data_IF_055212618329
#
_entry.id   IF_055212618329
#
_cell.length_a   1.000
_cell.length_b   1.000
_cell.length_c   1.000
_cell.angle_alpha   90.00
_cell.angle_beta   90.00
_cell.angle_gamma   90.00
#
_symmetry.space_group_name_H-M   'P 1'
#
loop_
_entity.id
_entity.type
_entity.pdbx_description
1 polymer ?
#
# COMPACT_ATOMS: atom_id res chain seq x y z
N UNK A 1 42.85 -32.83 -20.08
CA UNK A 1 42.49 -31.60 -20.76
C UNK A 1 40.78 -31.93 -21.03
N UNK A 2 39.93 -32.09 -20.20
CA UNK A 2 38.86 -32.37 -19.96
C UNK A 2 38.46 -30.55 -19.03
N UNK A 3 36.88 -30.07 -20.23
CA UNK A 3 36.68 -28.78 -20.05
C UNK A 3 35.88 -28.52 -19.24
N UNK A 4 35.79 -28.26 -17.71
CA UNK A 4 35.29 -27.88 -16.51
C UNK A 4 33.93 -26.68 -17.20
N UNK A 5 33.24 -26.61 -17.88
CA UNK A 5 31.98 -25.54 -18.20
C UNK A 5 30.93 -26.30 -18.08
N UNK A 6 30.82 -25.97 -16.88
CA UNK A 6 29.07 -25.67 -16.42
C UNK A 6 28.92 -24.70 -15.50
N UNK A 7 28.33 -23.27 -15.88
CA UNK A 7 28.03 -22.39 -15.51
C UNK A 7 26.95 -22.64 -14.43
N UNK A 8 27.18 -23.11 -13.25
CA UNK A 8 26.56 -22.55 -11.95
C UNK A 8 24.91 -22.61 -12.27
N UNK A 9 23.75 -23.30 -12.18
CA UNK A 9 22.81 -22.90 -11.30
C UNK A 9 22.21 -21.34 -10.91
N UNK A 10 21.56 -20.92 -11.84
CA UNK A 10 20.65 -19.33 -11.21
C UNK A 10 19.67 -19.80 -10.07
N UNK A 11 19.93 -20.07 -8.86
CA UNK A 11 19.05 -19.90 -8.13
C UNK A 11 17.63 -19.20 -8.65
N UNK A 12 16.34 -19.34 -8.49
CA UNK A 12 15.33 -17.99 -8.91
C UNK A 12 16.23 -17.33 -7.49
N UNK A 13 16.02 -15.76 -8.03
CA UNK A 13 16.26 -15.13 -7.41
C UNK A 13 14.52 -14.95 -6.43
N UNK A 14 14.82 -14.98 -5.32
CA UNK A 14 13.63 -15.26 -4.62
C UNK A 14 13.37 -13.84 -4.14
N UNK A 15 12.09 -13.39 -4.62
CA UNK A 15 11.78 -12.03 -4.41
C UNK A 15 11.96 -12.23 -2.37
N UNK A 16 12.22 -11.01 -1.74
CA UNK A 16 12.86 -11.20 -1.02
C UNK A 16 11.06 -10.56 0.01
N UNK A 17 10.94 -11.28 1.33
CA UNK A 17 9.49 -11.39 1.51
C UNK A 17 9.43 -9.77 2.00
N UNK A 18 10.09 -9.56 2.61
CA UNK A 18 10.14 -8.04 3.24
C UNK A 18 11.15 -7.05 2.04
N UNK A 19 10.69 -6.07 1.76
CA UNK A 19 11.14 -4.83 1.68
C UNK A 19 12.45 -4.67 2.43
N UNK A 20 13.89 -3.87 2.41
CA UNK A 20 14.47 -4.26 3.16
C UNK A 20 14.60 -2.34 3.67
N UNK A 21 14.47 -1.41 2.98
CA UNK A 21 14.13 0.27 3.50
C UNK A 21 13.10 -0.12 4.12
N UNK A 22 12.09 -0.50 4.03
CA UNK A 22 10.15 -0.02 4.21
C UNK A 22 9.87 -1.32 5.70
N UNK A 23 10.52 -2.12 5.28
CA UNK A 23 9.89 -3.49 6.17
C UNK A 23 8.88 -3.73 5.44
N UNK A 24 8.35 -2.92 4.86
CA UNK A 24 6.57 -3.90 3.91
C UNK A 24 6.88 -5.04 3.42
N UNK A 25 6.06 -6.30 3.21
CA UNK A 25 5.66 -7.08 2.33
C UNK A 25 6.11 -6.50 1.05
N UNK A 26 6.58 -7.93 0.08
CA UNK A 26 6.58 -7.73 -1.03
C UNK A 26 5.59 -7.58 -1.87
N UNK A 27 5.19 -7.19 -3.06
CA UNK A 27 4.04 -6.56 -3.77
C UNK A 27 3.55 -8.16 -4.33
N UNK A 28 4.49 -9.03 -4.48
CA UNK A 28 4.48 -10.46 -4.96
C UNK A 28 3.19 -11.28 -3.81
N UNK A 29 3.18 -10.52 -2.90
CA UNK A 29 2.58 -11.53 -1.51
C UNK A 29 0.79 -10.83 -1.12
N UNK A 30 1.16 -9.65 -2.09
CA UNK A 30 -0.39 -8.88 -2.27
C UNK A 30 -1.38 -10.14 -2.86
N UNK A 31 -1.54 -10.16 -3.80
CA UNK A 31 -2.99 -11.34 -4.35
C UNK A 31 -2.89 -12.12 -3.57
N UNK A 32 -2.15 -13.35 -3.04
CA UNK A 32 -2.85 -14.07 -2.36
C UNK A 32 -3.32 -13.77 -1.08
N UNK A 33 -3.09 -12.52 -0.60
CA UNK A 33 -3.49 -12.27 1.14
C UNK A 33 -4.59 -11.27 0.47
N UNK A 34 -4.98 -10.44 -0.61
CA UNK A 34 -6.03 -10.09 -0.91
C UNK A 34 -7.61 -10.91 -1.07
N UNK A 35 -7.16 -11.98 -2.32
CA UNK A 35 -7.85 -13.37 -1.91
C UNK A 35 -8.25 -14.16 -0.93
N UNK A 36 -7.47 -13.97 0.26
CA UNK A 36 -7.45 -14.47 1.89
C UNK A 36 -8.44 -13.63 2.26
N UNK A 37 -8.11 -12.19 2.13
CA UNK A 37 -9.02 -11.20 3.22
C UNK A 37 -10.37 -10.70 2.75
N UNK A 38 -10.41 -11.08 1.47
CA UNK A 38 -11.74 -10.91 0.61
C UNK A 38 -12.82 -12.05 1.28
N UNK A 39 -12.13 -13.30 0.84
CA UNK A 39 -12.90 -14.62 1.11
C UNK A 39 -12.98 -14.22 3.03
N UNK A 40 -12.39 -14.28 3.58
CA UNK A 40 -12.75 -13.72 5.11
C UNK A 40 -13.79 -12.45 5.50
N UNK A 41 -13.52 -11.47 4.75
CA UNK A 41 -14.85 -10.51 5.00
C UNK A 41 -15.89 -10.99 4.73
N UNK A 42 -15.96 -12.04 3.24
CA UNK A 42 -17.87 -12.05 3.14
C UNK A 42 -17.97 -13.04 3.68
N UNK A 43 -16.60 -14.41 4.62
CA UNK A 43 -17.58 -15.15 5.63
C UNK A 43 -18.13 -14.64 6.68
N UNK A 44 -17.60 -13.54 6.98
CA UNK A 44 -17.92 -12.88 8.61
C UNK A 44 -18.84 -11.81 8.17
N UNK A 45 -19.01 -11.09 7.10
CA UNK A 45 -20.11 -10.24 6.75
C UNK A 45 -19.74 -9.20 7.20
N UNK A 46 -18.14 -8.79 6.68
CA UNK A 46 -17.35 -7.95 6.96
C UNK A 46 -16.99 -6.60 5.87
N UNK A 47 -16.33 -5.74 6.27
CA UNK A 47 -15.92 -5.00 5.42
C UNK A 47 -14.08 -5.27 5.20
N UNK A 48 -13.37 -5.44 4.04
CA UNK A 48 -12.02 -5.18 3.65
C UNK A 48 -11.64 -3.93 3.04
N UNK A 49 -11.14 -2.55 3.75
CA UNK A 49 -10.46 -1.95 3.20
C UNK A 49 -8.86 -1.54 2.43
N UNK A 50 -8.72 -1.04 1.66
CA UNK A 50 -7.34 -1.16 0.88
C UNK A 50 -7.09 -0.07 0.85
N UNK A 51 -5.59 0.86 0.81
CA UNK A 51 -5.78 2.26 0.57
C UNK A 51 -4.00 2.13 -0.13
N UNK A 52 -4.16 3.11 -1.28
CA UNK A 52 -3.09 2.60 -2.13
C UNK A 52 -2.40 4.02 -1.87
N UNK A 53 -1.16 4.25 -1.07
CA UNK A 53 -0.45 5.48 -0.70
C UNK A 53 0.51 5.64 -1.81
N UNK A 54 0.50 6.84 -2.43
CA UNK A 54 2.04 7.59 -2.86
C UNK A 54 2.30 8.96 -2.49
N UNK A 55 3.85 8.30 -2.39
CA UNK A 55 4.41 9.67 -1.26
C UNK A 55 5.68 10.24 -2.08
N UNK A 56 5.14 11.74 -2.35
CA UNK A 56 6.15 12.46 -3.74
C UNK A 56 6.66 13.14 -2.85
N UNK A 57 8.24 13.46 -3.27
CA UNK A 57 9.70 14.16 -3.08
C UNK A 57 10.27 14.78 -4.11
N UNK A 58 10.42 15.71 -3.71
CA UNK A 58 11.46 16.81 -4.62
C UNK A 58 12.65 15.50 -5.28
N UNK A 59 13.23 15.22 -5.88
CA UNK A 59 14.51 14.10 -6.18
C UNK A 59 13.98 12.69 -5.92
N UNK A 60 12.86 12.53 -5.82
CA UNK A 60 12.33 10.84 -5.15
C UNK A 60 12.72 10.79 -3.65
N UNK A 61 12.80 9.43 -3.31
CA UNK A 61 13.00 9.49 -1.77
C UNK A 61 13.94 8.67 -1.71
N UNK A 62 14.94 9.36 -0.36
CA UNK A 62 15.63 8.19 -0.12
C UNK A 62 15.02 7.44 0.97
N UNK A 63 15.87 6.16 0.99
CA UNK A 63 15.79 5.20 1.69
C UNK A 63 15.39 5.61 3.38
N UNK A 64 16.17 6.91 3.82
CA UNK A 64 15.80 7.32 5.53
C UNK A 64 14.21 7.98 4.86
N UNK A 65 13.69 8.65 4.21
CA UNK A 65 12.70 9.03 3.92
C UNK A 65 11.68 8.00 3.82
N UNK A 66 11.91 7.24 3.53
CA UNK A 66 11.07 5.34 3.20
C UNK A 66 10.83 5.14 4.99
N UNK A 67 12.04 4.69 5.71
CA UNK A 67 11.77 4.35 6.39
C UNK A 67 10.96 5.76 7.85
N UNK A 68 11.01 6.78 7.68
CA UNK A 68 10.46 7.99 8.25
C UNK A 68 8.73 7.78 8.18
N UNK A 69 8.72 8.05 6.74
CA UNK A 69 6.96 7.60 6.32
C UNK A 69 6.64 6.70 7.25
N UNK A 70 7.53 5.22 6.56
CA UNK A 70 6.31 3.83 7.17
C UNK A 70 6.68 3.91 8.80
N UNK A 71 7.47 3.97 9.55
CA UNK A 71 7.43 4.52 11.00
C UNK A 71 6.04 5.26 11.85
N UNK A 72 5.86 6.58 10.82
CA UNK A 72 4.43 7.15 11.10
C UNK A 72 3.19 6.27 10.51
N UNK A 73 3.10 5.87 9.33
CA UNK A 73 2.55 4.76 8.67
C UNK A 73 1.83 3.72 9.94
N UNK A 74 3.00 3.66 10.43
CA UNK A 74 2.72 1.96 10.97
C UNK A 74 1.91 2.35 12.79
N UNK A 75 2.44 3.82 13.20
CA UNK A 75 1.69 3.96 14.24
C UNK A 75 0.53 4.57 14.46
N UNK A 76 -0.21 4.64 13.07
CA UNK A 76 -1.23 4.48 12.57
C UNK A 76 -2.33 3.61 12.44
N UNK A 77 -1.40 2.47 12.07
CA UNK A 77 -1.92 1.38 11.95
C UNK A 77 -2.09 0.42 12.77
N UNK A 78 -3.18 -0.74 13.16
CA UNK A 78 -3.36 -1.74 13.58
C UNK A 78 -2.51 -2.60 13.07
N UNK A 79 -2.08 -3.55 14.46
CA UNK A 79 -1.09 -4.84 14.41
C UNK A 79 -1.80 -5.72 13.34
N UNK A 80 -3.16 -5.85 13.04
CA UNK A 80 -3.70 -6.48 11.77
C UNK A 80 -3.28 -5.90 10.79
N UNK A 81 -3.31 -4.85 10.25
CA UNK A 81 -2.95 -3.99 9.02
C UNK A 81 -1.87 -4.70 8.74
N UNK A 82 -1.77 -4.58 7.28
CA UNK A 82 -0.76 -4.95 5.99
C UNK A 82 -0.30 -4.07 5.47
N UNK A 83 0.85 -3.63 5.34
CA UNK A 83 1.42 -2.81 4.26
C UNK A 83 2.47 -4.00 3.40
N UNK A 84 2.29 -3.24 2.04
CA UNK A 84 3.08 -3.51 1.00
C UNK A 84 3.53 -2.80 0.01
N UNK A 85 4.88 -3.42 -0.52
CA UNK A 85 5.72 -2.48 -1.53
C UNK A 85 5.19 -2.51 -2.77
N UNK A 86 4.23 -1.75 -3.89
CA UNK A 86 4.41 -1.89 -4.99
C UNK A 86 5.17 -1.00 -5.48
N UNK A 87 6.12 0.25 -5.42
CA UNK A 87 7.17 0.59 -6.38
C UNK A 87 8.15 1.19 -5.28
N UNK A 88 8.66 2.52 -5.44
CA UNK A 88 10.14 3.16 -4.57
C UNK A 88 8.81 3.84 -4.16
N UNK A 89 7.91 4.45 -4.32
CA UNK A 89 6.77 5.70 -3.69
C UNK A 89 5.33 5.14 -3.79
N UNK A 90 5.05 4.03 -4.23
CA UNK A 90 4.05 3.60 -3.73
C UNK A 90 3.88 2.54 -2.74
N UNK A 91 2.87 2.48 -1.78
CA UNK A 91 2.75 1.14 -0.95
C UNK A 91 1.23 1.30 -0.59
N UNK A 92 0.47 -0.08 -0.06
CA UNK A 92 -0.28 -0.75 0.05
C UNK A 92 -1.01 -1.20 0.73
N UNK A 93 -1.78 -0.88 2.19
CA UNK A 93 -2.20 -0.78 3.04
C UNK A 93 -3.87 -1.41 2.72
N UNK A 94 -3.42 -2.55 3.77
CA UNK A 94 -4.47 -3.81 3.97
C UNK A 94 -5.26 -3.64 5.17
N UNK A 95 -6.46 -3.17 5.03
CA UNK A 95 -6.96 -3.08 6.47
C UNK A 95 -8.49 -4.18 6.59
N UNK A 96 -8.30 -4.99 7.36
CA UNK A 96 -9.16 -6.32 7.34
C UNK A 96 -10.32 -5.68 8.36
N UNK A 97 -11.51 -6.40 8.11
CA UNK A 97 -12.69 -5.86 9.24
C UNK A 97 -12.90 -4.53 9.00
N UNK A 98 -12.41 -3.68 8.30
CA UNK A 98 -12.64 -2.50 8.26
C UNK A 98 -13.43 -1.55 6.93
N UNK A 99 -14.54 -0.53 7.37
CA UNK A 99 -15.32 -0.22 6.50
C UNK A 99 -14.93 1.25 6.11
N UNK A 100 -15.77 1.61 5.26
CA UNK A 100 -15.11 2.70 3.98
C UNK A 100 -14.67 4.03 4.98
N UNK A 101 -15.59 4.68 6.21
CA UNK A 101 -15.27 5.39 6.59
C UNK A 101 -14.45 5.70 7.85
N UNK A 102 -14.05 4.08 8.55
CA UNK A 102 -12.85 4.01 8.96
C UNK A 102 -11.72 3.91 8.21
N UNK A 103 -11.86 3.38 7.17
CA UNK A 103 -11.03 3.51 6.43
C UNK A 103 -10.60 5.52 5.69
N UNK A 104 -11.32 5.60 5.45
CA UNK A 104 -11.38 6.97 5.33
C UNK A 104 -10.84 8.15 6.76
N UNK A 105 -11.11 7.69 7.59
CA UNK A 105 -10.74 8.31 8.81
C UNK A 105 -9.22 7.94 9.20
N UNK A 106 -9.14 6.36 8.67
CA UNK A 106 -7.61 6.47 9.54
C UNK A 106 -6.49 6.90 7.88
N UNK A 107 -6.99 7.49 6.79
CA UNK A 107 -6.20 8.11 5.69
C UNK A 107 -6.35 9.59 5.79
N UNK A 108 -7.09 10.04 7.00
CA UNK A 108 -7.34 11.62 7.02
C UNK A 108 -6.40 11.42 8.45
N UNK A 109 -5.95 10.97 9.47
CA UNK A 109 -5.26 10.74 10.18
C UNK A 109 -3.65 10.01 9.64
N UNK A 110 -3.38 10.02 9.05
CA UNK A 110 -2.22 9.74 8.52
C UNK A 110 -1.73 10.61 7.80
N UNK A 111 -2.62 11.61 6.93
CA UNK A 111 -2.52 12.67 6.26
C UNK A 111 -2.16 13.98 7.32
N UNK A 112 -2.92 13.74 8.08
CA UNK A 112 -2.61 14.85 9.25
C UNK A 112 -1.29 14.34 10.20
N UNK A 113 -1.10 13.42 10.38
CA UNK A 113 0.03 12.84 11.13
C UNK A 113 1.33 12.91 10.55
N UNK A 114 1.49 12.82 9.08
CA UNK A 114 2.54 13.15 8.77
C UNK A 114 3.37 14.45 8.15
N UNK A 115 2.19 15.35 7.66
CA UNK A 115 2.24 16.83 7.54
C UNK A 115 2.98 17.76 8.43
N UNK A 116 2.97 17.45 9.93
CA UNK A 116 3.63 18.20 10.54
C UNK A 116 5.51 17.63 10.73
N UNK A 117 5.31 16.15 10.18
CA UNK A 117 6.67 15.59 10.83
C UNK A 117 7.67 15.45 9.68
N UNK A 118 7.12 15.31 8.43
CA UNK A 118 7.57 15.64 6.87
C UNK A 118 7.99 16.46 6.57
N UNK A 119 9.45 16.87 5.54
CA UNK A 119 10.00 18.15 5.22
C UNK A 119 8.67 18.67 4.23
N UNK A 120 8.63 20.17 3.80
CA UNK A 120 7.69 20.43 2.98
C UNK A 120 7.49 20.22 1.94
N UNK A 121 8.47 19.58 0.42
CA UNK A 121 8.75 18.89 -0.38
C UNK A 121 8.13 17.36 -0.61
N UNK A 122 7.53 16.34 0.89
CA UNK A 122 7.09 16.01 0.94
C UNK A 122 5.39 15.71 0.84
N UNK A 123 4.43 14.97 -0.23
CA UNK A 123 3.46 14.99 -0.21
C UNK A 123 2.75 13.75 -0.39
N UNK A 124 1.74 13.86 -0.03
CA UNK A 124 0.63 12.19 0.33
C UNK A 124 -0.29 12.24 -0.75
N UNK A 125 -0.77 11.19 -1.05
CA UNK A 125 -1.80 10.94 -2.31
C UNK A 125 -2.34 9.63 -2.11
N UNK A 126 -3.56 9.25 -1.77
CA UNK A 126 -3.98 7.85 -1.00
C UNK A 126 -5.64 8.10 -2.15
N UNK A 127 -5.84 6.75 -3.05
CA UNK A 127 -6.75 6.38 -3.43
C UNK A 127 -6.97 5.39 -2.30
N UNK A 128 -8.49 4.90 -1.83
CA UNK A 128 -9.08 4.28 -1.10
C UNK A 128 -10.17 3.59 -1.85
N UNK A 129 -10.15 2.10 -1.45
CA UNK A 129 -11.23 1.01 -2.08
C UNK A 129 -11.52 0.33 -1.28
N UNK A 130 -13.02 -0.25 -0.59
CA UNK A 130 -13.30 -1.04 -0.01
C UNK A 130 -14.42 -2.26 -0.49
N UNK A 131 -14.18 -3.39 -0.40
CA UNK A 131 -14.66 -4.64 -0.66
C UNK A 131 -16.21 -4.51 0.49
N UNK A 132 -17.22 -5.22 0.48
CA UNK A 132 -17.83 -5.21 -0.49
C UNK A 132 -18.70 -3.63 -1.16
N UNK A 133 -18.08 -2.84 -0.54
CA UNK A 133 -18.88 -1.73 -0.78
C UNK A 133 -18.92 -1.13 -2.04
N UNK A 134 -17.66 -0.73 -2.66
CA UNK A 134 -16.92 -0.20 -3.73
C UNK A 134 -17.30 -1.14 -4.71
N UNK A 135 -16.86 -2.18 -4.56
CA UNK A 135 -16.94 -3.52 -5.30
C UNK A 135 -17.15 -4.99 -4.40
N UNK A 136 -17.79 -5.79 -5.16
CA UNK A 136 -18.09 -7.17 -5.21
C UNK A 136 -16.88 -7.77 -5.53
N UNK A 137 -16.16 -7.75 -6.84
CA UNK A 137 -15.03 -8.56 -7.37
C UNK A 137 -13.68 -7.49 -7.11
N UNK A 138 -13.02 -8.74 -5.97
CA UNK A 138 -11.90 -8.22 -5.38
C UNK A 138 -10.87 -7.85 -6.01
N UNK A 139 -10.43 -8.64 -7.36
CA UNK A 139 -9.80 -8.41 -7.90
C UNK A 139 -9.51 -7.30 -8.80
N UNK A 140 -10.72 -6.58 -9.13
CA UNK A 140 -10.99 -5.27 -9.42
C UNK A 140 -10.69 -3.99 -8.66
N UNK A 141 -10.47 -4.23 -7.25
CA UNK A 141 -10.03 -3.26 -6.36
C UNK A 141 -9.00 -2.27 -6.93
N UNK A 142 -8.20 -3.20 -7.43
CA UNK A 142 -6.77 -2.72 -7.27
C UNK A 142 -6.61 -1.11 -8.95
N UNK A 143 -7.17 -1.92 -9.83
CA UNK A 143 -7.35 -0.62 -10.98
C UNK A 143 -8.50 0.85 -9.99
N UNK A 144 -9.39 0.38 -9.27
CA UNK A 144 -10.15 1.18 -8.64
C UNK A 144 -9.11 2.24 -7.50
N UNK A 145 -8.77 1.36 -6.71
CA UNK A 145 -7.24 2.47 -6.22
C UNK A 145 -6.44 3.41 -6.90
N UNK A 146 -5.96 2.76 -8.00
CA UNK A 146 -4.88 3.27 -9.09
C UNK A 146 -5.67 4.73 -9.64
N UNK A 147 -7.31 4.59 -9.71
CA UNK A 147 -7.97 6.16 -10.23
C UNK A 147 -8.16 6.65 -9.31
N UNK A 148 -8.54 6.05 -8.09
CA UNK A 148 -8.78 6.69 -6.86
C UNK A 148 -7.14 7.51 -6.61
N UNK A 149 -6.29 7.50 -6.60
CA UNK A 149 -4.84 7.86 -6.45
C UNK A 149 -4.57 9.04 -6.99
N UNK A 150 -5.02 8.51 -8.85
CA UNK A 150 -4.66 9.86 -9.70
C UNK A 150 -5.40 10.68 -9.64
N UNK A 151 -6.89 10.37 -8.99
CA UNK A 151 -7.70 11.51 -8.42
C UNK A 151 -7.28 12.58 -7.60
N UNK A 152 -6.46 11.51 -6.78
CA UNK A 152 -5.49 12.36 -5.24
C UNK A 152 -4.73 13.23 -5.83
N UNK A 153 -4.37 12.57 -6.70
CA UNK A 153 -2.93 13.55 -7.11
C UNK A 153 -3.66 15.15 -7.94
N UNK A 154 -4.44 14.43 -8.96
CA UNK A 154 -4.60 15.68 -9.02
C UNK A 154 -5.91 16.41 -8.79
N UNK A 155 -6.47 16.36 -7.31
CA UNK A 155 -6.71 17.16 -6.27
C UNK A 155 -5.97 17.94 -5.62
N UNK A 156 -4.44 17.61 -5.43
CA UNK A 156 -3.67 18.24 -4.87
C UNK A 156 -3.00 17.54 -3.83
N UNK A 157 -1.73 18.37 -3.09
CA UNK A 157 -1.18 17.77 -1.53
C UNK A 157 -1.87 16.96 -0.56
N UNK A 158 -1.37 15.74 -0.17
CA UNK A 158 -1.92 15.25 0.86
C UNK A 158 -3.69 15.14 1.26
N UNK A 159 -4.18 14.42 -0.37
CA UNK A 159 -5.39 14.21 -0.51
C UNK A 159 -5.95 12.58 -0.34
N UNK A 160 -7.34 12.26 0.07
CA UNK A 160 -7.31 10.82 0.30
C UNK A 160 -8.54 10.85 -0.86
N UNK A 161 -8.94 10.32 -1.78
CA UNK A 161 -10.06 9.97 -2.48
C UNK A 161 -10.91 8.79 -2.49
N UNK A 162 -11.83 8.61 -1.58
CA UNK A 162 -12.81 7.22 -1.22
C UNK A 162 -14.05 7.28 -2.70
N UNK A 163 -13.96 8.13 -3.11
CA UNK A 163 -15.79 8.29 -4.26
C UNK A 163 -15.38 9.07 -5.56
N UNK A 164 -16.07 8.74 -6.51
CA UNK A 164 -15.79 8.72 -7.84
C UNK A 164 -15.16 7.46 -8.40
N UNK A 165 -14.81 7.62 -9.55
CA UNK A 165 -14.39 6.77 -10.75
C UNK A 165 -13.94 7.45 -11.67
#
# INVERSE_FOLDING_TARGET
MMDDSQPMNSAPQGALIRDPDSGAYSRELFAPRLAEEAARATRELSALTLCLLEVRAEGGLSGDQVREVLALVRQTLRVSDVIFRFSDAEFLLMLPATIKSDGQMTCERLLQNLRGQLPAEVSLHVGLATHPEDLLDHEKLLDLLYARKDAAVQAGPDTCVSTGS
#
